data_IF_563151133738
#
_entry.id   IF_563151133738
#
_cell.length_a   1.000
_cell.length_b   1.000
_cell.length_c   1.000
_cell.angle_alpha   90.00
_cell.angle_beta   90.00
_cell.angle_gamma   90.00
#
_symmetry.space_group_name_H-M   'P 1'
#
loop_
_entity.id
_entity.type
_entity.pdbx_description
1 polymer ?
#
# COMPACT_ATOMS: atom_id res chain seq x y z
N UNK A 1 12.60 -3.95 -31.37
CA UNK A 1 12.52 -3.70 -29.92
C UNK A 1 10.51 -3.99 -30.03
N UNK A 2 10.38 -4.87 -28.88
CA UNK A 2 8.96 -5.04 -28.68
C UNK A 2 8.04 -4.08 -28.24
N UNK A 3 9.35 -3.02 -27.77
CA UNK A 3 7.92 -1.56 -26.96
C UNK A 3 7.54 -0.75 -27.82
N UNK A 4 7.89 -0.73 -29.60
CA UNK A 4 7.14 -0.15 -30.92
C UNK A 4 6.05 -0.95 -31.63
N UNK A 5 5.88 -1.95 -30.48
CA UNK A 5 4.19 -2.60 -30.84
C UNK A 5 3.02 -1.79 -30.64
N UNK A 6 3.44 -0.19 -29.61
CA UNK A 6 2.03 0.42 -29.20
C UNK A 6 2.66 1.80 -30.33
N UNK A 7 1.81 2.50 -30.64
CA UNK A 7 2.37 4.22 -31.03
C UNK A 7 1.94 5.19 -29.92
N UNK A 8 2.22 6.19 -30.09
CA UNK A 8 2.41 7.82 -29.37
C UNK A 8 3.25 7.79 -27.94
N UNK A 9 2.83 8.57 -27.47
CA UNK A 9 3.86 9.10 -25.65
C UNK A 9 3.30 7.94 -24.62
N UNK A 10 2.20 7.57 -24.37
CA UNK A 10 1.17 7.18 -23.46
C UNK A 10 2.15 5.47 -23.57
N UNK A 11 2.30 4.83 -24.99
CA UNK A 11 2.45 3.77 -25.11
C UNK A 11 4.23 3.27 -24.00
N UNK A 12 4.46 4.16 -23.77
CA UNK A 12 5.80 4.20 -22.61
C UNK A 12 5.56 3.80 -21.31
N UNK A 13 4.42 3.57 -21.22
CA UNK A 13 3.46 3.46 -19.57
C UNK A 13 2.45 2.03 -20.00
N UNK A 14 3.18 1.54 -20.77
CA UNK A 14 2.42 0.14 -20.71
C UNK A 14 2.78 -0.82 -19.47
N UNK A 15 1.96 -1.79 -18.94
CA UNK A 15 2.45 -2.32 -17.69
C UNK A 15 3.53 -3.48 -18.81
N UNK A 16 2.88 -3.60 -19.65
CA UNK A 16 3.40 -5.23 -20.02
C UNK A 16 5.07 -4.71 -21.26
N UNK A 17 4.52 -3.26 -21.91
CA UNK A 17 5.27 -2.66 -22.92
C UNK A 17 5.45 -1.18 -22.39
N UNK A 18 6.43 -0.96 -21.41
CA UNK A 18 7.48 -0.22 -21.12
C UNK A 18 8.91 -0.33 -20.84
N UNK A 19 10.08 0.26 -21.53
CA UNK A 19 11.25 0.09 -21.16
C UNK A 19 12.27 -0.49 -20.18
N UNK A 20 11.28 -0.23 -18.40
CA UNK A 20 11.42 -0.96 -17.67
C UNK A 20 11.53 -2.55 -17.89
N UNK A 21 10.62 -2.80 -18.68
CA UNK A 21 10.09 -4.65 -18.42
C UNK A 21 11.04 -5.05 -19.28
N UNK A 22 11.26 -4.06 -20.10
CA UNK A 22 12.33 -4.82 -21.80
C UNK A 22 13.84 -5.17 -20.66
N UNK A 23 14.19 -4.34 -19.89
CA UNK A 23 15.41 -4.78 -19.01
C UNK A 23 14.80 -5.78 -18.59
N UNK A 24 14.16 -5.86 -17.53
CA UNK A 24 13.48 -7.54 -16.56
C UNK A 24 13.99 -8.53 -18.13
N UNK A 25 13.19 -8.35 -19.23
CA UNK A 25 13.49 -9.28 -20.07
C UNK A 25 14.54 -9.69 -20.14
N UNK A 26 15.52 -9.07 -20.54
CA UNK A 26 17.04 -8.51 -20.92
C UNK A 26 17.94 -9.54 -19.91
N UNK A 27 17.60 -8.58 -18.41
CA UNK A 27 18.41 -9.34 -16.85
C UNK A 27 17.44 -10.43 -16.77
N UNK A 28 16.23 -10.88 -16.89
CA UNK A 28 15.98 -12.01 -15.68
C UNK A 28 16.33 -13.18 -16.31
N UNK A 29 16.14 -13.07 -17.75
CA UNK A 29 16.28 -14.21 -18.69
C UNK A 29 18.08 -14.70 -18.61
N UNK A 30 18.94 -13.95 -18.43
CA UNK A 30 20.28 -14.07 -18.08
C UNK A 30 20.56 -15.09 -16.69
N UNK A 31 19.61 -15.22 -15.81
CA UNK A 31 19.68 -16.19 -14.61
C UNK A 31 18.91 -17.42 -14.58
N UNK A 32 19.57 -18.49 -14.04
CA UNK A 32 19.18 -19.71 -14.51
C UNK A 32 18.00 -19.64 -13.33
N UNK A 33 16.84 -20.59 -13.79
CA UNK A 33 15.48 -20.77 -13.23
C UNK A 33 15.05 -21.88 -12.68
N UNK A 34 14.70 -22.44 -11.69
CA UNK A 34 14.67 -23.87 -10.87
C UNK A 34 13.52 -24.22 -11.17
N UNK A 35 12.59 -23.25 -10.93
CA UNK A 35 10.67 -23.54 -10.65
C UNK A 35 9.57 -23.60 -11.53
N UNK A 36 9.72 -23.05 -12.67
CA UNK A 36 8.76 -22.80 -13.45
C UNK A 36 9.59 -23.67 -14.76
N UNK A 37 8.60 -24.79 -15.42
CA UNK A 37 8.48 -25.96 -15.98
C UNK A 37 9.14 -25.20 -17.43
N UNK A 38 10.38 -25.63 -17.81
CA UNK A 38 11.13 -25.15 -19.01
C UNK A 38 10.39 -25.70 -20.28
N UNK A 39 9.31 -25.11 -20.65
CA UNK A 39 8.75 -24.66 -21.63
C UNK A 39 9.98 -24.35 -23.29
N UNK A 40 10.92 -23.84 -22.38
CA UNK A 40 11.76 -22.66 -24.11
C UNK A 40 11.22 -21.65 -23.54
N UNK A 41 10.10 -21.03 -22.84
CA UNK A 41 9.65 -19.65 -22.49
C UNK A 41 10.61 -19.03 -21.91
N UNK A 42 10.90 -18.08 -22.28
CA UNK A 42 11.97 -16.72 -21.76
C UNK A 42 10.80 -15.97 -20.89
N UNK A 43 11.64 -15.80 -19.65
CA UNK A 43 10.37 -14.67 -19.24
C UNK A 43 9.54 -13.27 -19.88
N UNK A 44 8.50 -13.58 -19.79
CA UNK A 44 7.87 -12.94 -20.84
C UNK A 44 7.15 -11.79 -20.26
N UNK A 45 6.29 -11.93 -19.08
CA UNK A 45 5.61 -10.87 -18.44
C UNK A 45 5.38 -11.66 -16.58
N UNK A 46 5.77 -10.20 -15.81
CA UNK A 46 5.46 -10.06 -14.90
C UNK A 46 3.85 -9.62 -14.58
N UNK A 47 3.10 -10.03 -14.05
CA UNK A 47 1.74 -10.64 -13.58
C UNK A 47 1.43 -9.20 -13.24
N UNK A 48 2.15 -8.73 -11.63
CA UNK A 48 2.01 -7.68 -10.72
C UNK A 48 2.41 -6.59 -11.42
N UNK A 49 3.44 -6.45 -12.70
CA UNK A 49 3.85 -5.39 -13.25
C UNK A 49 4.64 -4.93 -12.33
N UNK A 50 5.46 -5.18 -11.81
CA UNK A 50 6.64 -4.73 -10.44
C UNK A 50 8.04 -4.92 -11.84
N UNK A 51 8.56 -4.21 -11.56
CA UNK A 51 9.65 -4.05 -12.90
C UNK A 51 10.48 -3.47 -12.06
N UNK A 52 12.10 -3.99 -12.59
CA UNK A 52 13.26 -3.80 -11.43
C UNK A 52 13.42 -2.50 -11.49
N UNK A 53 13.54 -1.55 -12.23
CA UNK A 53 13.54 -0.13 -12.61
C UNK A 53 12.52 0.49 -11.82
N UNK A 54 11.48 0.20 -11.28
CA UNK A 54 10.57 1.08 -10.53
C UNK A 54 11.07 1.57 -8.84
N UNK A 55 12.41 0.68 -8.49
CA UNK A 55 13.15 1.27 -7.49
C UNK A 55 13.63 2.75 -7.91
N UNK A 56 13.70 3.38 -9.05
CA UNK A 56 13.78 5.00 -8.78
C UNK A 56 13.14 5.82 -8.75
N UNK A 57 11.65 5.11 -9.05
CA UNK A 57 10.55 6.31 -8.45
C UNK A 57 10.23 5.85 -6.72
N UNK A 58 10.40 4.60 -6.53
CA UNK A 58 10.84 3.74 -4.87
C UNK A 58 11.66 5.11 -4.16
N UNK A 59 12.75 5.01 -5.00
CA UNK A 59 13.59 5.84 -4.06
C UNK A 59 13.68 7.08 -3.95
N UNK A 60 12.64 7.53 -4.94
CA UNK A 60 12.16 8.98 -4.65
C UNK A 60 10.94 9.17 -3.31
N UNK A 61 10.21 8.60 -3.40
CA UNK A 61 9.42 8.22 -1.97
C UNK A 61 10.16 7.88 -1.00
N UNK A 62 11.04 7.15 -1.12
CA UNK A 62 12.06 6.99 -0.08
C UNK A 62 12.66 8.28 0.76
N UNK A 63 13.41 9.26 -0.23
CA UNK A 63 13.71 10.80 0.08
C UNK A 63 12.88 11.42 0.40
N UNK A 64 11.44 11.62 0.01
CA UNK A 64 10.58 12.40 0.63
C UNK A 64 9.99 12.39 2.01
N UNK A 65 9.97 10.61 2.39
CA UNK A 65 9.94 10.43 3.18
C UNK A 65 11.03 10.88 4.14
N UNK A 66 12.29 10.38 4.28
CA UNK A 66 13.23 10.89 4.65
C UNK A 66 13.59 12.36 5.02
N UNK A 67 13.07 13.65 4.07
CA UNK A 67 12.67 15.04 4.13
C UNK A 67 11.77 15.07 5.54
N UNK A 68 10.44 14.53 5.30
CA UNK A 68 9.02 14.32 6.23
C UNK A 68 10.02 14.86 7.48
N UNK A 69 11.18 13.29 7.99
CA UNK A 69 10.90 12.52 8.95
C UNK A 69 12.59 13.55 9.49
N UNK A 70 12.93 14.23 8.79
CA UNK A 70 14.46 15.37 9.31
C UNK A 70 13.27 16.72 9.46
N UNK A 71 12.20 17.26 9.17
CA UNK A 71 11.47 18.11 9.46
C UNK A 71 10.81 17.71 10.48
N UNK A 72 10.28 16.68 11.00
CA UNK A 72 9.72 16.34 12.65
C UNK A 72 10.80 16.13 13.44
N UNK A 73 11.94 15.80 13.01
CA UNK A 73 12.75 15.76 14.01
C UNK A 73 13.65 17.02 14.61
N UNK A 74 13.40 18.06 13.49
CA UNK A 74 14.25 19.77 14.10
C UNK A 74 13.68 20.11 14.46
N UNK A 75 14.00 21.11 15.53
CA UNK A 75 13.99 21.86 16.47
C UNK A 75 13.18 22.78 16.10
N UNK A 76 12.16 23.37 15.24
CA UNK A 76 11.30 23.97 14.65
C UNK A 76 10.22 24.18 15.33
N UNK A 77 8.71 25.27 15.57
CA UNK A 77 7.70 25.13 16.17
C UNK A 77 7.25 23.89 15.71
N UNK A 78 6.35 23.25 16.17
CA UNK A 78 5.38 22.20 15.86
C UNK A 78 3.86 22.90 14.74
N UNK A 79 4.14 24.21 14.89
CA UNK A 79 2.90 24.80 13.86
C UNK A 79 3.82 25.30 12.14
N UNK A 80 5.16 25.03 12.54
CA UNK A 80 6.19 25.40 11.54
C UNK A 80 6.09 23.89 10.78
N UNK A 81 6.27 23.21 11.32
CA UNK A 81 6.52 21.92 10.89
C UNK A 81 5.37 21.31 10.39
N UNK A 82 4.22 21.32 10.66
CA UNK A 82 2.83 21.58 9.96
C UNK A 82 2.48 21.85 8.75
N UNK A 83 2.53 23.31 8.76
CA UNK A 83 3.15 24.35 7.39
C UNK A 83 3.53 23.78 6.56
N UNK A 84 4.88 23.34 6.78
CA UNK A 84 6.36 22.68 5.81
C UNK A 84 5.54 21.43 5.24
N UNK A 85 4.50 20.54 5.76
CA UNK A 85 4.11 19.37 5.50
C UNK A 85 2.90 19.67 4.58
N UNK A 86 2.25 20.37 5.13
CA UNK A 86 1.36 20.75 4.22
C UNK A 86 1.76 21.67 2.75
N UNK A 87 2.67 22.62 2.65
CA UNK A 87 3.10 22.87 1.35
C UNK A 87 3.32 22.04 0.77
N UNK A 88 4.50 20.57 1.63
CA UNK A 88 5.05 20.10 0.45
C UNK A 88 4.33 19.00 -0.09
N UNK A 89 3.25 18.93 0.43
CA UNK A 89 2.07 17.93 0.02
C UNK A 89 0.97 18.74 -1.29
N UNK A 90 0.97 19.88 -0.95
CA UNK A 90 0.40 20.78 -1.86
C UNK A 90 1.50 20.91 -2.92
N UNK A 91 2.69 21.08 -2.80
CA UNK A 91 3.62 20.99 -4.14
C UNK A 91 3.86 19.78 -4.83
N UNK A 92 3.47 18.65 -4.24
CA UNK A 92 3.76 17.41 -4.87
C UNK A 92 2.33 17.25 -5.91
N UNK A 93 1.18 18.07 -5.34
CA UNK A 93 -0.20 17.66 -6.29
C UNK A 93 -0.12 18.58 -7.32
N UNK A 94 0.65 19.80 -7.35
CA UNK A 94 0.68 20.36 -8.16
C UNK A 94 1.78 19.91 -9.36
N UNK A 95 2.38 19.00 -8.82
CA UNK A 95 3.68 19.08 -10.07
C UNK A 95 2.93 17.45 -10.38
N UNK A 96 2.04 16.64 -9.67
CA UNK A 96 1.68 15.62 -10.06
C UNK A 96 0.33 15.78 -11.13
N UNK A 97 -0.06 17.18 -10.77
CA UNK A 97 -1.10 18.11 -11.92
C UNK A 97 -0.81 17.84 -12.97
N UNK A 98 0.65 18.66 -13.16
CA UNK A 98 1.44 19.19 -14.32
C UNK A 98 1.83 17.61 -15.06
N UNK A 99 2.15 16.40 -14.38
CA UNK A 99 2.20 15.15 -14.85
C UNK A 99 1.81 14.57 -15.98
N UNK A 100 0.25 14.77 -14.88
CA UNK A 100 -1.03 13.82 -15.55
C UNK A 100 -1.81 14.52 -15.19
N UNK A 101 -2.66 15.20 -16.37
CA UNK A 101 -4.12 16.03 -16.82
C UNK A 101 -5.71 14.89 -15.76
N UNK A 102 -5.24 13.96 -15.83
CA UNK A 102 -6.35 12.81 -15.44
C UNK A 102 -7.07 13.15 -13.64
N UNK A 103 -5.87 13.75 -13.48
CA UNK A 103 -6.55 14.03 -11.64
C UNK A 103 -7.16 15.34 -11.73
N UNK A 104 -6.68 16.19 -13.07
CA UNK A 104 -7.79 17.74 -12.59
C UNK A 104 -9.09 17.39 -12.31
N UNK A 105 -9.44 18.38 -11.24
CA UNK A 105 -10.68 18.50 -11.03
C UNK A 105 -11.36 19.13 -12.04
N UNK A 106 -11.22 19.55 -12.73
CA UNK A 106 -11.82 20.24 -13.98
C UNK A 106 -11.72 19.49 -15.63
N UNK A 107 -12.38 19.02 -16.22
CA UNK A 107 -11.86 18.52 -17.25
C UNK A 107 -11.48 20.19 -18.48
N UNK A 108 -10.40 20.20 -18.53
CA UNK A 108 -10.49 21.25 -19.59
C UNK A 108 -10.40 21.11 -21.23
N UNK A 109 -11.44 21.27 -22.24
CA UNK A 109 -11.33 20.28 -23.24
C UNK A 109 -9.98 21.00 -24.16
N UNK A 110 -9.20 20.08 -24.69
CA UNK A 110 -8.54 20.32 -25.61
C UNK A 110 -6.74 20.49 -24.68
N UNK A 111 -7.21 20.33 -23.35
CA UNK A 111 -5.67 20.63 -22.35
C UNK A 111 -5.62 19.00 -21.82
N UNK A 112 -5.52 17.73 -22.48
CA UNK A 112 -4.97 16.29 -22.08
C UNK A 112 -4.19 15.83 -22.38
N UNK A 113 -3.32 16.09 -21.39
CA UNK A 113 -1.41 15.57 -21.46
C UNK A 113 -1.37 14.47 -20.19
N UNK A 114 -0.37 13.41 -20.67
CA UNK A 114 -0.29 12.11 -19.63
C UNK A 114 1.35 11.53 -20.00
N UNK A 115 2.29 12.54 -19.76
CA UNK A 115 3.70 12.66 -19.41
C UNK A 115 4.03 11.88 -18.60
N UNK A 116 3.77 11.94 -17.71
CA UNK A 116 3.77 10.45 -16.50
C UNK A 116 2.59 10.11 -15.60
N UNK A 117 1.49 8.85 -16.42
CA UNK A 117 0.32 8.88 -15.74
C UNK A 117 0.51 8.38 -14.13
N UNK A 118 -0.21 8.66 -13.48
CA UNK A 118 -0.94 8.27 -12.26
C UNK A 118 -0.71 6.69 -12.09
N UNK A 119 0.19 5.66 -12.84
CA UNK A 119 0.04 4.20 -12.02
C UNK A 119 0.29 3.92 -11.23
N UNK A 120 -0.16 3.59 -10.34
CA UNK A 120 0.13 2.56 -8.87
C UNK A 120 0.89 1.17 -9.58
N UNK A 121 0.62 0.41 -10.68
CA UNK A 121 1.01 -0.85 -10.60
C UNK A 121 1.98 -0.86 -10.95
N UNK A 122 2.58 -0.28 -11.61
CA UNK A 122 4.46 -0.23 -12.01
C UNK A 122 4.70 0.98 -11.64
N UNK A 123 4.28 1.58 -10.31
CA UNK A 123 4.87 2.87 -9.04
C UNK A 123 5.45 3.77 -10.49
N UNK A 124 4.47 4.25 -11.28
CA UNK A 124 5.08 5.39 -12.23
C UNK A 124 5.74 6.49 -11.02
N UNK A 125 6.61 7.78 -12.12
CA UNK A 125 7.15 8.75 -11.07
C UNK A 125 5.73 9.89 -11.10
N UNK A 126 4.58 9.93 -11.53
CA UNK A 126 3.64 10.24 -11.88
C UNK A 126 3.02 9.88 -9.85
N UNK A 127 2.42 8.49 -9.98
CA UNK A 127 2.45 7.78 -8.79
C UNK A 127 2.99 8.11 -7.65
N UNK A 128 4.19 7.92 -7.80
CA UNK A 128 5.21 8.52 -6.28
C UNK A 128 5.15 9.51 -6.29
N UNK A 129 5.13 10.92 -6.54
CA UNK A 129 4.89 12.28 -6.32
C UNK A 129 3.60 12.25 -5.76
N UNK A 130 2.63 11.85 -6.47
CA UNK A 130 1.08 12.17 -6.17
C UNK A 130 0.55 11.26 -4.47
N UNK A 131 1.02 9.61 -4.63
CA UNK A 131 1.11 9.55 -3.55
C UNK A 131 1.91 9.89 -2.12
N UNK A 132 3.15 10.70 -2.30
CA UNK A 132 3.81 11.36 -1.21
C UNK A 132 2.90 12.55 -0.92
N UNK A 133 2.11 13.40 -1.89
CA UNK A 133 1.49 14.49 -1.28
C UNK A 133 0.35 13.94 -0.24
N UNK A 134 -0.70 12.96 -0.26
CA UNK A 134 -1.46 12.34 0.20
C UNK A 134 -0.75 12.08 1.68
N UNK A 135 0.61 11.48 2.13
CA UNK A 135 1.60 11.14 2.82
C UNK A 135 1.70 12.21 3.71
N UNK A 136 2.36 13.00 3.07
CA UNK A 136 3.08 14.07 3.70
C UNK A 136 1.54 14.73 4.14
N UNK A 137 0.35 15.18 3.88
CA UNK A 137 -1.13 15.50 4.35
C UNK A 137 -1.26 14.75 5.25
N UNK A 138 -1.75 13.40 5.23
CA UNK A 138 -2.06 12.29 6.52
C UNK A 138 -1.19 12.64 7.60
N UNK A 139 0.53 12.68 7.26
CA UNK A 139 1.10 12.94 8.36
C UNK A 139 1.54 14.13 9.27
N UNK A 140 0.78 15.74 8.53
CA UNK A 140 0.49 16.59 9.20
C UNK A 140 -0.82 16.52 9.97
N UNK A 141 -1.39 15.77 9.60
CA UNK A 141 -3.09 15.69 9.98
C UNK A 141 -2.75 14.63 11.71
N UNK A 142 -2.12 13.63 11.61
CA UNK A 142 -2.22 12.72 12.37
C UNK A 142 -1.00 13.21 13.46
N UNK A 143 -0.07 14.49 12.90
CA UNK A 143 0.95 14.69 13.96
C UNK A 143 -0.04 16.46 14.91
N UNK A 144 -0.47 17.18 14.04
CA UNK A 144 -1.66 17.87 14.74
C UNK A 144 -1.98 17.27 16.01
N UNK A 145 -3.18 16.21 15.39
CA UNK A 145 -3.92 15.44 16.34
C UNK A 145 -3.66 14.85 17.47
N UNK A 146 -2.26 14.31 17.23
CA UNK A 146 -1.44 13.60 18.34
C UNK A 146 -0.70 14.17 19.13
N UNK A 147 0.07 14.84 18.72
CA UNK A 147 1.57 15.66 19.00
C UNK A 147 0.95 17.27 19.37
N UNK A 148 0.18 17.68 18.72
CA UNK A 148 0.15 18.95 18.97
C UNK A 148 -1.28 19.55 20.39
N UNK A 149 -2.63 18.67 19.28
CA UNK A 149 -3.41 18.39 20.06
C UNK A 149 -4.07 17.17 21.53
N UNK A 150 -2.66 16.59 21.21
CA UNK A 150 -2.62 15.72 22.28
C UNK A 150 -3.63 14.50 22.42
N UNK A 151 -4.50 14.30 21.74
CA UNK A 151 -5.49 13.74 21.51
C UNK A 151 -5.29 12.28 20.76
N UNK A 152 -4.56 11.33 22.17
CA UNK A 152 -4.02 10.17 22.06
C UNK A 152 -4.73 8.48 21.81
N UNK A 153 -5.82 8.77 22.68
CA UNK A 153 -6.76 7.80 22.89
C UNK A 153 -7.21 6.95 21.65
N UNK A 154 -7.04 7.66 20.62
CA UNK A 154 -7.90 7.04 19.31
C UNK A 154 -6.75 5.89 18.57
N UNK A 155 -5.49 6.80 18.84
CA UNK A 155 -4.26 6.20 18.21
C UNK A 155 -3.54 4.99 18.97
N UNK A 156 -4.12 4.75 20.27
CA UNK A 156 -3.85 3.11 20.64
C UNK A 156 -3.72 2.10 19.79
N UNK A 157 -5.00 1.88 19.19
CA UNK A 157 -4.93 0.73 18.54
C UNK A 157 -4.02 0.53 17.37
N UNK A 158 -3.84 1.34 16.87
CA UNK A 158 -3.16 1.69 15.87
C UNK A 158 -1.37 1.71 16.14
N UNK A 159 -0.87 2.43 17.40
CA UNK A 159 0.36 2.37 17.67
C UNK A 159 0.93 0.75 18.01
N UNK A 160 0.37 -0.03 18.47
CA UNK A 160 0.24 -1.44 18.59
C UNK A 160 0.64 -2.70 17.80
N UNK A 161 -0.35 -2.17 16.30
CA UNK A 161 0.34 -2.56 15.76
C UNK A 161 1.30 -2.22 14.73
N UNK A 162 2.05 -0.66 14.70
CA UNK A 162 2.99 -0.22 14.17
C UNK A 162 4.01 -0.29 14.72
N UNK A 163 4.12 -0.70 16.48
CA UNK A 163 5.14 -1.07 17.10
C UNK A 163 5.46 -2.88 16.62
N UNK A 164 4.73 -3.08 16.19
CA UNK A 164 4.82 -4.70 16.14
C UNK A 164 4.67 -4.96 14.31
N UNK A 165 4.96 -4.14 13.40
CA UNK A 165 4.57 -3.83 12.10
C UNK A 165 5.21 -5.38 10.99
N UNK A 166 6.52 -5.48 11.46
CA UNK A 166 7.11 -6.67 11.13
C UNK A 166 6.66 -8.03 11.45
N UNK A 167 6.19 -8.29 12.18
CA UNK A 167 5.62 -9.57 13.11
C UNK A 167 3.97 -9.50 12.52
N UNK A 168 3.35 -8.17 12.01
CA UNK A 168 1.96 -7.91 11.95
C UNK A 168 1.85 -8.05 10.17
N UNK A 169 3.12 -7.92 9.84
CA UNK A 169 3.25 -8.42 8.04
C UNK A 169 3.61 -9.73 7.71
N UNK A 170 4.29 -10.29 8.74
CA UNK A 170 4.65 -11.81 8.73
C UNK A 170 3.34 -12.72 9.07
N UNK A 171 2.84 -12.31 10.01
CA UNK A 171 1.05 -12.89 10.32
C UNK A 171 0.26 -12.67 9.44
N UNK A 172 0.36 -11.43 8.54
CA UNK A 172 -0.79 -11.12 7.49
C UNK A 172 -0.61 -12.46 6.18
N UNK A 173 0.89 -12.78 6.25
CA UNK A 173 1.24 -13.78 4.35
C UNK A 173 1.44 -14.97 5.24
N UNK A 174 1.71 -15.31 6.59
CA UNK A 174 1.87 -16.95 6.78
C UNK A 174 0.19 -17.11 7.48
N UNK A 175 -0.11 -16.78 8.00
CA UNK A 175 -1.46 -17.36 9.07
C UNK A 175 -2.69 -16.59 9.19
N UNK A 176 -2.74 -15.66 8.03
CA UNK A 176 -4.26 -15.19 7.78
C UNK A 176 -5.47 -16.12 7.36
N UNK A 177 -4.73 -17.49 6.51
CA UNK A 177 -5.79 -18.23 6.05
C UNK A 177 -5.97 -19.27 7.14
N UNK A 178 -5.26 -19.52 7.84
CA UNK A 178 -5.09 -20.64 8.99
C UNK A 178 -6.12 -19.72 9.61
N UNK A 179 -6.19 -18.96 10.63
CA UNK A 179 -6.75 -17.56 11.18
C UNK A 179 -8.49 -17.27 10.80
N UNK A 180 -7.95 -17.28 9.41
CA UNK A 180 -10.13 -17.40 8.65
C UNK A 180 -11.05 -18.82 9.03
N UNK A 181 -10.39 -19.84 8.50
CA UNK A 181 -10.28 -21.63 8.98
C UNK A 181 -10.74 -21.38 9.91
N UNK A 182 -9.73 -21.57 11.13
CA UNK A 182 -10.07 -21.14 12.56
C UNK A 182 -11.03 -21.11 13.27
N UNK A 183 -11.45 -19.45 12.80
CA UNK A 183 -12.64 -18.23 12.94
C UNK A 183 -13.82 -19.18 12.69
N UNK A 184 -13.82 -19.43 11.23
CA UNK A 184 -14.70 -20.39 11.00
C UNK A 184 -15.38 -21.77 11.45
N UNK A 185 -14.36 -22.48 11.37
CA UNK A 185 -14.69 -23.66 12.50
C UNK A 185 -15.47 -23.69 13.85
N UNK A 186 -14.69 -22.61 15.00
CA UNK A 186 -15.21 -22.14 15.76
C UNK A 186 -16.31 -21.48 16.16
N UNK A 187 -16.79 -20.68 15.11
CA UNK A 187 -18.35 -19.85 15.10
C UNK A 187 -19.14 -20.72 14.95
N UNK A 188 -18.69 -21.62 13.85
CA UNK A 188 -19.94 -22.25 13.49
C UNK A 188 -20.55 -23.08 14.65
N UNK A 189 -19.30 -23.74 15.72
CA UNK A 189 -19.31 -24.66 16.66
C UNK A 189 -20.15 -23.99 17.70
N UNK A 190 -20.17 -22.81 17.77
CA UNK A 190 -20.92 -21.36 18.76
C UNK A 190 -22.21 -21.64 18.29
N UNK A 191 -22.93 -21.22 16.74
CA UNK A 191 -23.37 -21.31 16.02
C UNK A 191 -24.88 -22.60 16.39
N UNK A 192 -24.27 -23.93 16.64
CA UNK A 192 -24.79 -24.84 16.33
C UNK A 192 -25.15 -25.21 17.82
N UNK A 193 -24.20 -24.76 19.23
CA UNK A 193 -24.45 -25.21 20.38
C UNK A 193 -25.77 -24.04 20.98
N UNK A 194 -25.91 -22.77 20.32
CA UNK A 194 -27.36 -21.90 20.51
C UNK A 194 -28.18 -22.13 19.73
N UNK A 195 -28.26 -23.37 18.37
CA UNK A 195 -29.24 -23.40 17.24
C UNK A 195 -29.80 -21.99 16.25
N UNK A 196 -28.38 -21.51 16.50
CA UNK A 196 -28.78 -20.32 15.49
C UNK A 196 -28.36 -21.01 13.54
N UNK A 197 -29.01 -20.67 13.29
CA UNK A 197 -29.20 -21.17 11.56
C UNK A 197 -28.42 -19.72 11.00
N UNK A 198 -28.76 -18.64 11.53
CA UNK A 198 -27.97 -17.51 10.46
C UNK A 198 -27.63 -16.44 11.61
N UNK A 199 -26.54 -17.60 12.27
CA UNK A 199 -25.73 -16.67 13.70
C UNK A 199 -24.40 -16.14 13.01
N UNK A 200 -23.27 -15.95 13.80
CA UNK A 200 -22.08 -15.16 13.55
C UNK A 200 -21.52 -15.95 12.69
N UNK A 201 -21.49 -17.28 12.28
CA UNK A 201 -20.58 -17.93 11.19
C UNK A 201 -21.17 -17.28 9.93
N UNK A 202 -22.51 -17.28 9.69
CA UNK A 202 -23.43 -17.07 8.40
C UNK A 202 -23.03 -15.18 8.21
N UNK A 203 -23.36 -14.62 9.37
CA UNK A 203 -23.05 -13.12 9.08
C UNK A 203 -21.08 -13.06 8.30
N UNK A 204 -20.18 -13.28 9.07
CA UNK A 204 -19.04 -13.35 8.54
C UNK A 204 -18.87 -13.96 7.34
N UNK A 205 -19.26 -15.45 6.89
CA UNK A 205 -18.28 -16.49 6.25
C UNK A 205 -19.52 -17.42 5.23
N UNK A 206 -20.85 -16.62 5.54
CA UNK A 206 -21.83 -17.17 4.64
C UNK A 206 -22.07 -16.29 3.38
N UNK A 207 -23.54 -16.73 2.52
CA UNK A 207 -23.97 -15.74 1.57
C UNK A 207 -24.88 -14.62 2.63
N UNK A 208 -24.17 -13.69 3.33
CA UNK A 208 -24.17 -12.60 3.31
C UNK A 208 -24.32 -11.54 2.54
N UNK A 209 -24.53 -10.17 2.00
CA UNK A 209 -24.03 -9.00 1.47
C UNK A 209 -22.62 -8.07 2.40
N UNK A 210 -22.56 -8.39 3.60
CA UNK A 210 -21.59 -7.68 4.57
C UNK A 210 -20.64 -9.04 4.83
N UNK A 211 -20.92 -10.84 4.77
CA UNK A 211 -19.62 -11.05 5.02
C UNK A 211 -18.65 -11.27 4.43
N UNK A 212 -17.96 -10.21 3.33
CA UNK A 212 -16.72 -10.42 3.08
C UNK A 212 -16.15 -9.18 3.78
N UNK A 213 -16.48 -7.92 4.15
CA UNK A 213 -15.75 -6.83 4.84
C UNK A 213 -16.05 -7.40 6.08
N UNK A 214 -17.40 -8.06 7.15
CA UNK A 214 -17.28 -8.69 8.59
C UNK A 214 -15.87 -9.07 8.82
N UNK A 215 -15.93 -10.59 7.84
CA UNK A 215 -14.82 -11.34 7.67
C UNK A 215 -13.66 -11.04 7.68
N UNK A 216 -13.45 -10.02 6.98
CA UNK A 216 -12.22 -9.51 6.82
C UNK A 216 -11.48 -8.69 8.39
N UNK A 217 -12.52 -7.81 8.51
CA UNK A 217 -12.34 -7.57 9.73
C UNK A 217 -12.19 -8.01 10.90
N UNK A 218 -12.66 -8.98 11.03
CA UNK A 218 -12.81 -10.07 12.07
C UNK A 218 -11.34 -10.75 12.13
N UNK A 219 -10.63 -11.33 10.58
CA UNK A 219 -9.86 -11.56 10.42
C UNK A 219 -8.49 -10.57 11.24
N UNK A 220 -8.77 -9.75 10.86
CA UNK A 220 -8.15 -8.67 11.05
C UNK A 220 -7.80 -7.86 12.69
N UNK A 221 -9.28 -8.48 13.48
CA UNK A 221 -9.30 -8.62 14.68
C UNK A 221 -8.55 -9.17 15.38
N UNK A 222 -8.41 -10.71 14.65
CA UNK A 222 -7.95 -11.73 15.29
C UNK A 222 -6.50 -11.45 15.68
N UNK A 223 -5.97 -11.24 14.17
CA UNK A 223 -4.43 -10.68 14.46
C UNK A 223 -3.78 -9.57 15.18
N UNK A 224 -4.72 -8.67 15.28
CA UNK A 224 -4.78 -7.21 16.41
C UNK A 224 -4.87 -7.79 17.68
N UNK A 225 -5.40 -8.65 17.86
CA UNK A 225 -4.96 -9.38 19.30
C UNK A 225 -3.96 -9.78 19.65
N UNK A 226 -3.48 -10.23 18.79
CA UNK A 226 -1.99 -11.45 18.78
C UNK A 226 -0.99 -9.98 18.99
N UNK A 227 -0.96 -8.75 18.62
CA UNK A 227 -0.25 -8.21 18.38
C UNK A 227 -0.83 -6.92 20.05
N UNK A 228 -2.01 -7.19 20.40
CA UNK A 228 -2.00 -6.70 22.05
C UNK A 228 -1.41 -7.50 23.12
N UNK A 229 -1.40 -8.72 22.20
CA UNK A 229 -0.75 -9.71 24.19
C UNK A 229 0.69 -9.37 23.25
N UNK A 230 1.15 -9.45 22.21
CA UNK A 230 3.09 -9.41 22.31
C UNK A 230 3.15 -7.94 22.92
N UNK A 231 2.43 -6.45 22.77
CA UNK A 231 1.82 -5.74 23.44
C UNK A 231 2.57 -5.73 24.95
N UNK A 232 1.72 -6.37 25.18
CA UNK A 232 1.05 -6.57 26.67
C UNK A 232 2.73 -7.31 27.03
N UNK A 233 2.74 -7.88 26.64
CA UNK A 233 4.29 -8.76 27.06
C UNK A 233 5.35 -8.09 26.78
N UNK A 234 5.53 -6.51 26.19
CA UNK A 234 6.11 -5.70 25.99
C UNK A 234 7.36 -6.70 24.73
N UNK A 235 6.85 -7.51 24.30
CA UNK A 235 7.72 -8.34 23.05
C UNK A 235 7.52 -7.39 21.95
N UNK A 236 8.76 -6.94 20.97
CA UNK A 236 8.89 -5.91 19.91
C UNK A 236 9.43 -7.02 19.17
N UNK A 237 9.22 -7.41 17.79
CA UNK A 237 9.71 -7.85 17.27
C UNK A 237 10.77 -6.90 16.05
N UNK A 238 12.09 -6.85 15.54
CA UNK A 238 12.82 -5.81 15.33
C UNK A 238 13.84 -6.65 13.92
N UNK A 239 13.92 -5.84 12.59
CA UNK A 239 15.11 -6.60 11.94
C UNK A 239 15.97 -5.09 11.80
#
# INVERSE_FOLDING_TARGET
MEWTQFGGFGSHWNKHVNAAAEIDRKLLNRLPRDAEPFRGQKFWINDGGYQTLNFIPSLATMLLGLMAGTVLRSSQPDGEKVKWLLKAGAICFVVSMALDTSIWPVAIPNCNWHFAPIVKRIWTPGWAVFSSGWTFWMLAAFFWVIDIRQWRRWSWPLMIVGMNSIAMYVMAQLIKSWTGGALKTHLATIDALFGWKDGINFALFGDHPLAIPLGHAARLFGLWLICVWLYSRKIFVRV
#
